data_IF_177986595535
#
_entry.id   IF_177986595535
#
_cell.length_a   1.000
_cell.length_b   1.000
_cell.length_c   1.000
_cell.angle_alpha   90.00
_cell.angle_beta   90.00
_cell.angle_gamma   90.00
#
_symmetry.space_group_name_H-M   'P 1'
#
loop_
_entity.id
_entity.type
_entity.pdbx_description
1 polymer ?
#
# COMPACT_ATOMS: atom_id res chain seq x y z
N UNK A 1 -21.17 -2.44 4.38
CA UNK A 1 -20.76 -3.26 3.18
C UNK A 1 -19.08 -3.59 3.84
N UNK A 2 -18.34 -4.48 3.72
CA UNK A 2 -16.79 -4.53 4.54
C UNK A 2 -15.98 -4.03 3.27
N UNK A 3 -15.15 -3.17 3.59
CA UNK A 3 -13.78 -3.39 2.97
C UNK A 3 -12.63 -3.17 3.61
N UNK A 4 -11.33 -3.93 2.25
CA UNK A 4 -10.39 -4.50 2.93
C UNK A 4 -9.47 -3.54 2.49
N UNK A 5 -8.40 -2.93 3.68
CA UNK A 5 -7.82 -2.36 3.14
C UNK A 5 -6.27 -2.88 3.20
N UNK A 6 -5.38 -2.87 2.14
CA UNK A 6 -4.32 -3.12 2.49
C UNK A 6 -2.84 -2.17 2.79
N UNK A 7 -2.67 -2.23 3.56
CA UNK A 7 -1.37 -1.46 4.16
C UNK A 7 -0.29 -2.49 4.10
N UNK A 8 1.06 -0.99 3.89
CA UNK A 8 1.98 -1.83 4.11
C UNK A 8 3.59 -0.85 3.44
N UNK A 9 4.73 -1.63 3.28
CA UNK A 9 5.76 -0.96 2.67
C UNK A 9 5.77 -0.40 1.12
N UNK A 10 5.78 0.11 0.41
CA UNK A 10 6.30 0.19 -0.94
C UNK A 10 6.87 -1.19 -1.66
N UNK A 11 6.15 -1.49 -2.54
CA UNK A 11 6.75 -2.68 -3.30
C UNK A 11 6.36 -3.69 -2.39
N UNK A 12 5.70 -4.14 -1.16
CA UNK A 12 5.23 -5.65 -0.58
C UNK A 12 4.20 -6.38 -1.40
N UNK A 13 3.73 -5.53 -2.31
CA UNK A 13 2.54 -6.61 -3.01
C UNK A 13 1.51 -6.02 -2.40
N UNK A 14 0.65 -4.82 -2.15
CA UNK A 14 -0.35 -4.44 -2.03
C UNK A 14 -1.44 -4.21 -3.19
N UNK A 15 -1.02 -3.57 -4.46
CA UNK A 15 -1.47 -3.08 -5.59
C UNK A 15 -1.45 -4.76 -6.57
N UNK A 16 -0.51 -5.08 -6.62
CA UNK A 16 -0.79 -6.41 -7.03
C UNK A 16 -1.62 -7.76 -6.38
N UNK A 17 -1.50 -8.10 -4.98
CA UNK A 17 -2.31 -8.89 -4.91
C UNK A 17 -4.00 -8.23 -4.66
N UNK A 18 -3.70 -7.39 -4.33
CA UNK A 18 -5.03 -6.44 -4.37
C UNK A 18 -6.60 -6.71 -5.45
N UNK A 19 -5.06 -6.06 -6.38
CA UNK A 19 -6.20 -5.96 -8.17
C UNK A 19 -6.63 -8.08 -7.99
N UNK A 20 -5.14 -8.79 -8.22
CA UNK A 20 -6.29 -10.16 -8.72
C UNK A 20 -7.00 -10.60 -7.47
N UNK A 21 -7.12 -10.65 -6.75
CA UNK A 21 -7.86 -11.02 -5.65
C UNK A 21 -9.39 -10.12 -5.59
N UNK A 22 -9.44 -9.01 -6.04
CA UNK A 22 -10.76 -8.35 -6.59
C UNK A 22 -11.35 -9.07 -7.76
N UNK A 23 -10.32 -9.11 -8.94
CA UNK A 23 -11.04 -9.75 -10.00
C UNK A 23 -11.62 -10.84 -9.48
N UNK A 24 -10.87 -12.39 -8.60
CA UNK A 24 -11.25 -13.20 -8.53
C UNK A 24 -12.88 -13.65 -7.58
N UNK A 25 -12.65 -12.63 -6.50
CA UNK A 25 -14.20 -12.23 -5.56
C UNK A 25 -15.12 -11.12 -6.20
N UNK A 26 -14.83 -10.63 -7.34
CA UNK A 26 -15.65 -9.56 -7.86
C UNK A 26 -16.18 -8.36 -7.28
N UNK A 27 -15.06 -8.26 -6.50
CA UNK A 27 -15.17 -6.71 -5.58
C UNK A 27 -14.60 -5.68 -6.52
N UNK A 28 -15.56 -4.32 -6.69
CA UNK A 28 -14.20 -3.08 -6.76
C UNK A 28 -12.57 -3.31 -6.70
N UNK A 29 -11.93 -3.31 -7.15
CA UNK A 29 -10.31 -2.54 -6.63
C UNK A 29 -10.33 -0.93 -6.77
N UNK A 30 -9.43 -0.52 -5.63
CA UNK A 30 -9.13 0.98 -5.46
C UNK A 30 -7.56 0.89 -5.41
N UNK A 31 -6.83 1.61 -5.92
CA UNK A 31 -5.06 1.85 -5.58
C UNK A 31 -5.01 3.75 -5.23
N UNK A 32 -5.06 4.49 -3.80
CA UNK A 32 -4.81 4.99 -3.07
C UNK A 32 -4.03 6.31 -4.24
N UNK A 33 -2.92 5.75 -4.39
CA UNK A 33 -1.61 6.35 -4.93
C UNK A 33 -2.15 6.85 -6.35
N UNK A 34 -2.94 5.96 -6.93
CA UNK A 34 -3.40 5.94 -8.61
C UNK A 34 -4.75 7.25 -8.23
N UNK A 35 -5.67 7.06 -7.38
CA UNK A 35 -6.33 8.35 -7.01
C UNK A 35 -5.61 9.87 -6.60
N UNK A 36 -5.23 9.64 -5.94
CA UNK A 36 -4.05 10.73 -5.58
C UNK A 36 -3.44 11.47 -7.12
N UNK A 37 -2.97 10.93 -7.53
CA UNK A 37 -2.16 11.15 -8.89
C UNK A 37 -3.75 11.69 -9.65
N UNK A 38 -4.53 10.89 -10.42
CA UNK A 38 -5.58 11.30 -11.23
C UNK A 38 -6.43 12.70 -10.33
N UNK A 39 -6.51 13.01 -8.93
CA UNK A 39 -6.61 14.27 -8.21
C UNK A 39 -5.88 15.57 -8.60
N UNK A 40 -4.42 15.33 -8.73
CA UNK A 40 -3.18 15.63 -9.49
C UNK A 40 -3.52 16.34 -10.99
N UNK A 41 -3.87 15.83 -11.30
CA UNK A 41 -3.85 16.01 -13.26
C UNK A 41 -2.57 15.33 -13.20
N UNK A 42 -1.46 14.57 -12.65
CA UNK A 42 -0.14 14.32 -12.70
C UNK A 42 0.07 12.62 -12.97
N UNK A 43 0.28 12.69 -14.03
CA UNK A 43 0.57 11.40 -15.17
C UNK A 43 2.37 11.21 -14.65
N UNK A 44 3.12 11.85 -13.89
CA UNK A 44 4.57 11.91 -14.18
C UNK A 44 5.12 11.93 -13.01
N UNK A 45 6.01 10.49 -12.70
CA UNK A 45 6.79 10.24 -11.42
C UNK A 45 7.50 11.20 -10.94
N UNK A 46 8.48 12.18 -11.58
CA UNK A 46 8.65 13.73 -10.96
C UNK A 46 7.62 14.44 -10.47
N UNK A 47 6.19 14.36 -10.87
CA UNK A 47 5.33 15.77 -10.57
C UNK A 47 4.92 14.72 -8.83
N UNK A 48 4.73 13.12 -8.96
CA UNK A 48 4.51 12.78 -7.79
C UNK A 48 5.76 13.17 -6.57
N UNK A 49 6.82 12.85 -7.03
CA UNK A 49 7.83 13.23 -5.94
C UNK A 49 7.86 15.03 -5.30
N UNK A 50 6.98 15.92 -6.22
CA UNK A 50 6.68 16.88 -5.56
C UNK A 50 6.06 17.59 -5.35
N UNK A 51 4.97 16.60 -5.18
CA UNK A 51 3.70 16.74 -4.49
C UNK A 51 3.78 16.14 -3.09
N UNK A 52 5.03 14.79 -2.99
CA UNK A 52 5.03 14.59 -2.02
C UNK A 52 6.26 15.42 -0.73
N UNK A 53 6.75 16.29 -1.54
CA UNK A 53 7.79 17.50 -0.75
C UNK A 53 7.16 18.26 -0.11
N UNK A 54 5.83 18.58 -1.04
CA UNK A 54 4.96 20.04 -0.62
C UNK A 54 3.52 19.31 -0.26
N UNK A 55 3.88 18.39 0.46
CA UNK A 55 2.16 17.90 1.17
C UNK A 55 1.09 17.56 0.18
N UNK A 56 0.90 18.11 -1.26
CA UNK A 56 -0.22 18.02 -2.04
C UNK A 56 -0.06 16.35 -2.25
N UNK A 57 0.31 15.72 -1.98
CA UNK A 57 0.25 14.06 -2.40
C UNK A 57 -0.63 13.20 -1.54
N UNK A 58 -0.30 14.01 0.03
CA UNK A 58 -0.83 13.79 1.39
C UNK A 58 -2.23 14.13 1.14
N UNK A 59 -2.41 15.40 0.79
CA UNK A 59 -4.11 16.21 0.82
C UNK A 59 -4.69 14.93 -0.13
N UNK A 60 -4.11 14.64 -1.31
CA UNK A 60 -5.31 14.41 -2.18
C UNK A 60 -5.14 12.24 -2.11
N UNK A 61 -4.43 11.90 -1.66
CA UNK A 61 -4.22 10.61 -0.35
C UNK A 61 -5.96 10.84 0.13
N UNK A 62 -5.52 11.77 1.57
CA UNK A 62 -6.80 11.80 2.26
C UNK A 62 -8.13 11.88 1.41
N UNK A 63 -8.39 12.88 0.97
CA UNK A 63 -9.40 13.07 -0.59
C UNK A 63 -9.90 11.70 -1.03
N UNK A 64 -9.18 10.89 -1.69
CA UNK A 64 -9.06 9.56 -1.84
C UNK A 64 -9.65 8.96 -0.77
N UNK A 65 -8.86 8.86 0.36
CA UNK A 65 -9.66 7.61 1.22
C UNK A 65 -11.19 8.01 2.06
N UNK A 66 -11.08 9.78 1.89
CA UNK A 66 -12.77 10.07 2.25
C UNK A 66 -13.92 9.63 1.46
N UNK A 67 -13.49 9.54 0.33
CA UNK A 67 -14.56 9.14 -1.08
C UNK A 67 -14.83 7.77 -0.90
N UNK A 68 -13.85 6.65 -0.84
CA UNK A 68 -13.29 5.23 -0.64
C UNK A 68 -14.31 4.97 0.61
N UNK A 69 -14.37 5.93 1.85
CA UNK A 69 -15.05 5.40 2.99
C UNK A 69 -16.42 5.59 2.73
N UNK A 70 -16.80 6.75 1.99
CA UNK A 70 -18.42 6.81 1.93
C UNK A 70 -19.21 6.13 0.46
N UNK A 71 -18.26 5.31 -0.14
CA UNK A 71 -18.67 4.21 -0.83
C UNK A 71 -19.33 3.45 -0.31
N UNK A 72 -20.95 2.90 -0.42
CA UNK A 72 -21.40 2.44 0.05
C UNK A 72 -21.63 0.79 -0.64
N UNK A 73 -20.79 0.23 -0.54
CA UNK A 73 -20.27 -1.19 -1.58
C UNK A 73 -19.10 -1.56 -0.55
N UNK A 74 -18.91 -3.07 -0.94
CA UNK A 74 -17.74 -3.59 -0.53
C UNK A 74 -16.59 -3.59 -1.30
N UNK A 75 -15.40 -3.27 -1.10
CA UNK A 75 -14.17 -3.56 -1.94
C UNK A 75 -12.69 -3.58 -1.54
N UNK A 76 -11.76 -4.01 -2.46
CA UNK A 76 -10.03 -4.02 -1.88
C UNK A 76 -9.52 -2.98 -2.24
N UNK A 77 -9.21 -2.23 -1.53
CA UNK A 77 -8.05 -0.61 -1.27
C UNK A 77 -6.71 -1.30 -1.25
N UNK A 78 -5.75 -0.52 -2.23
CA UNK A 78 -4.29 -0.43 -1.82
C UNK A 78 -4.32 0.70 -1.56
N UNK A 79 -3.99 0.94 -0.21
CA UNK A 79 -3.01 2.03 0.28
C UNK A 79 -1.70 3.07 -0.09
N UNK A 80 -1.78 3.91 -0.28
CA UNK A 80 -0.59 4.84 -0.06
C UNK A 80 0.43 4.14 1.32
N UNK A 81 1.64 4.01 1.10
CA UNK A 81 2.73 3.84 2.23
C UNK A 81 3.16 4.20 3.23
N UNK A 82 2.29 5.89 3.27
CA UNK A 82 2.61 7.14 4.22
C UNK A 82 0.95 6.52 5.22
N UNK A 83 0.18 6.27 4.53
CA UNK A 83 -1.02 6.33 4.91
C UNK A 83 -1.33 5.82 6.97
N UNK A 84 -0.20 4.62 7.08
CA UNK A 84 -0.30 4.63 8.80
C UNK A 84 0.23 6.21 9.54
N UNK A 85 1.27 6.66 8.87
CA UNK A 85 1.33 8.45 9.02
C UNK A 85 0.20 9.00 8.94
N UNK A 86 -1.08 8.81 8.64
CA UNK A 86 -1.96 10.11 8.81
C UNK A 86 -2.97 9.51 10.07
N UNK A 87 -2.73 10.04 10.86
CA UNK A 87 -3.55 9.88 12.17
C UNK A 87 -5.33 9.94 11.71
N UNK A 88 -5.65 11.04 11.10
CA UNK A 88 -7.03 11.08 10.95
C UNK A 88 -7.63 9.92 9.49
N UNK A 89 -6.52 9.58 8.81
CA UNK A 89 -7.05 8.45 7.34
C UNK A 89 -6.41 6.66 8.38
N UNK A 90 -6.11 6.77 9.62
CA UNK A 90 -6.09 5.03 10.02
C UNK A 90 -7.29 5.34 10.77
N UNK A 91 -7.71 6.01 11.37
CA UNK A 91 -9.05 6.12 11.94
C UNK A 91 -10.47 6.09 11.13
N UNK A 92 -10.32 6.43 10.24
CA UNK A 92 -11.19 6.11 9.14
C UNK A 92 -11.48 4.72 8.58
N UNK A 93 -9.91 4.55 8.18
CA UNK A 93 -9.48 2.78 7.61
C UNK A 93 -10.40 1.53 8.56
N UNK A 94 -9.84 1.93 9.88
CA UNK A 94 -10.56 1.31 11.40
C UNK A 94 -12.01 1.35 11.06
N UNK A 95 -12.71 2.94 11.22
CA UNK A 95 -14.32 2.80 11.11
C UNK A 95 -15.10 1.81 9.82
N UNK A 96 -14.24 1.80 8.42
CA UNK A 96 -14.83 1.86 7.49
C UNK A 96 -14.79 0.14 6.76
N UNK A 97 -13.50 -0.34 8.03
CA UNK A 97 -13.30 -2.00 7.14
C UNK A 97 -12.28 -2.77 7.66
N UNK A 98 -11.76 -3.87 7.24
CA UNK A 98 -10.57 -4.62 7.96
C UNK A 98 -9.54 -4.14 6.91
N UNK A 99 -8.99 -3.53 8.14
CA UNK A 99 -7.05 -3.33 8.16
C UNK A 99 -6.45 -4.39 7.75
N UNK A 100 -5.39 -5.04 6.41
CA UNK A 100 -4.19 -5.79 6.37
C UNK A 100 -3.54 -5.58 5.85
N UNK A 101 -2.29 -5.76 6.96
CA UNK A 101 -1.00 -5.19 7.09
C UNK A 101 -0.55 -6.39 5.51
N UNK A 102 0.02 -5.87 4.77
CA UNK A 102 0.90 -7.15 3.65
C UNK A 102 2.20 -7.10 4.12
N UNK A 103 3.12 -8.20 5.19
CA UNK A 103 3.89 -8.04 5.28
C UNK A 103 5.05 -8.70 3.96
N UNK A 104 6.28 -7.61 3.77
CA UNK A 104 7.41 -8.41 3.00
C UNK A 104 8.60 -8.20 3.37
N UNK A 105 9.19 -9.28 3.46
CA UNK A 105 11.18 -9.17 4.01
C UNK A 105 11.87 -8.21 3.10
N UNK A 106 12.63 -7.09 4.23
CA UNK A 106 13.19 -5.82 3.42
C UNK A 106 13.85 -6.68 2.24
N UNK A 107 14.94 -7.97 2.24
CA UNK A 107 15.20 -8.54 1.31
C UNK A 107 14.82 -9.02 -0.05
N UNK A 108 13.86 -9.39 0.15
CA UNK A 108 13.18 -9.58 -0.78
C UNK A 108 12.20 -8.25 -1.82
N UNK A 109 12.03 -7.64 -0.96
CA UNK A 109 11.71 -5.62 -1.44
C UNK A 109 12.51 -5.52 -2.12
N UNK A 110 14.10 -5.30 -1.46
CA UNK A 110 15.37 -4.57 -2.38
C UNK A 110 15.99 -5.35 -3.11
N UNK A 111 15.69 -7.17 -3.68
CA UNK A 111 15.52 -7.68 -4.63
C UNK A 111 15.18 -7.11 -5.93
N UNK A 112 13.47 -7.51 -5.53
CA UNK A 112 12.57 -6.71 -6.45
C UNK A 112 12.56 -5.37 -7.07
N UNK A 113 12.89 -4.37 -6.41
CA UNK A 113 13.21 -3.21 -6.74
C UNK A 113 14.54 -3.20 -7.89
N UNK A 114 15.74 -4.27 -7.61
CA UNK A 114 16.82 -4.07 -8.08
C UNK A 114 16.41 -4.46 -9.77
N UNK A 115 15.60 -5.15 -9.83
CA UNK A 115 15.01 -5.88 -11.12
C UNK A 115 13.64 -5.20 -11.36
N UNK A 116 13.62 -4.57 -11.17
CA UNK A 116 12.24 -4.13 -11.87
C UNK A 116 12.18 -1.83 -12.19
N UNK A 117 13.15 -1.57 -11.45
CA UNK A 117 13.79 -0.31 -11.82
C UNK A 117 13.03 0.75 -10.99
N UNK A 118 13.79 1.59 -10.09
CA UNK A 118 13.05 2.67 -9.56
C UNK A 118 12.27 2.37 -8.88
N UNK A 119 12.57 2.91 -7.33
CA UNK A 119 11.72 3.34 -5.97
C UNK A 119 12.21 4.60 -5.24
N UNK A 120 11.65 5.32 -4.62
CA UNK A 120 12.16 6.25 -3.81
C UNK A 120 13.38 5.60 -2.94
N UNK A 121 13.56 4.68 -2.79
CA UNK A 121 14.47 4.05 -1.97
C UNK A 121 16.14 3.59 -3.02
N UNK A 122 16.10 3.74 -3.91
CA UNK A 122 17.21 4.15 -4.89
C UNK A 122 17.49 5.78 -5.64
N UNK A 123 18.96 6.22 -5.03
CA UNK A 123 19.18 7.88 -5.11
C UNK A 123 19.99 7.06 -6.64
N UNK A 124 20.11 8.05 -7.48
CA UNK A 124 21.25 8.54 -8.30
C UNK A 124 21.92 9.40 -7.82
N UNK A 125 23.20 8.54 -7.18
CA UNK A 125 24.17 9.27 -7.14
C UNK A 125 24.68 10.66 -8.30
N UNK A 126 24.59 11.89 -7.94
CA UNK A 126 24.92 13.22 -8.76
C UNK A 126 26.21 12.97 -9.50
N UNK A 127 27.34 12.69 -8.73
CA UNK A 127 28.24 12.85 -9.03
C UNK A 127 29.38 11.60 -10.22
N UNK A 128 28.79 10.08 -9.73
CA UNK A 128 29.07 8.92 -10.39
C UNK A 128 28.30 8.83 -11.43
N UNK A 129 26.47 9.43 -11.26
CA UNK A 129 25.77 7.97 -12.04
C UNK A 129 25.19 6.85 -11.21
N UNK A 130 25.91 6.37 -10.49
CA UNK A 130 25.36 5.01 -9.65
C UNK A 130 24.24 5.10 -9.26
N UNK A 131 23.74 4.03 -8.68
CA UNK A 131 22.12 3.89 -8.86
C UNK A 131 22.91 3.41 -6.96
N UNK A 132 22.54 4.59 -5.77
CA UNK A 132 22.80 3.94 -4.34
C UNK A 132 21.37 3.27 -3.89
N UNK A 133 21.38 2.19 -3.90
CA UNK A 133 20.74 1.26 -3.44
C UNK A 133 20.72 1.79 -1.77
N UNK A 134 20.12 2.40 -0.78
CA UNK A 134 20.45 2.66 0.46
C UNK A 134 20.06 1.74 1.21
N UNK A 135 20.72 0.61 0.95
CA UNK A 135 19.93 -0.62 2.04
C UNK A 135 19.37 -0.49 2.89
N UNK A 136 20.60 0.29 4.06
CA UNK A 136 20.65 -0.07 5.45
C UNK A 136 19.56 0.90 6.38
N UNK A 137 19.28 2.56 5.29
CA UNK A 137 18.69 3.52 5.48
C UNK A 137 16.75 2.22 4.97
N UNK A 138 16.94 1.60 3.99
CA UNK A 138 15.51 1.12 3.76
C UNK A 138 15.64 -0.03 4.88
N UNK A 139 16.32 -0.59 5.67
CA UNK A 139 16.30 -1.23 6.60
C UNK A 139 15.71 -0.75 7.76
N UNK A 140 16.46 0.55 8.22
CA UNK A 140 16.17 1.44 9.01
C UNK A 140 14.32 1.64 9.47
N UNK A 141 14.10 2.54 8.06
CA UNK A 141 13.02 2.98 8.06
C UNK A 141 11.65 2.11 8.04
N UNK A 142 12.31 0.86 7.33
CA UNK A 142 11.09 -0.46 7.34
C UNK A 142 11.31 -0.78 9.04
N UNK A 143 11.76 -0.57 9.68
CA UNK A 143 11.66 -1.14 11.00
C UNK A 143 11.29 -0.25 12.04
N UNK A 144 11.05 1.30 11.56
CA UNK A 144 10.42 1.93 12.20
C UNK A 144 8.83 2.17 11.73
N UNK A 145 8.67 2.51 10.32
CA UNK A 145 7.19 1.59 9.59
C UNK A 145 6.44 0.64 10.19
N UNK A 146 7.26 -0.64 10.38
CA UNK A 146 6.31 -1.81 10.85
C UNK A 146 5.62 -1.89 12.18
N UNK A 147 6.55 -0.92 12.77
CA UNK A 147 5.60 -0.99 14.48
C UNK A 147 4.41 -0.33 14.11
N UNK A 148 4.32 0.81 13.40
CA UNK A 148 2.74 1.39 12.77
C UNK A 148 2.03 0.72 12.17
N UNK A 149 2.48 0.24 11.07
CA UNK A 149 1.41 -0.68 10.42
C UNK A 149 0.94 -1.85 11.21
N UNK A 150 1.72 -2.59 12.22
CA UNK A 150 1.11 -3.30 13.13
C UNK A 150 0.30 -2.81 13.66
N UNK A 151 0.16 -1.69 14.72
CA UNK A 151 -0.32 -1.13 15.81
C UNK A 151 -1.94 -1.03 15.02
N UNK A 152 -1.42 -0.53 13.71
CA UNK A 152 -3.10 -0.05 12.45
C UNK A 152 -3.80 -1.34 12.72
N UNK A 153 -3.08 -2.52 11.98
CA UNK A 153 -3.61 -3.73 11.16
C UNK A 153 -4.69 -4.48 12.19
N UNK A 154 -5.62 -5.06 11.67
CA UNK A 154 -6.76 -5.75 12.49
C UNK A 154 -5.96 -7.53 11.86
N UNK A 155 -5.41 -7.43 10.62
CA UNK A 155 -4.64 -9.30 10.59
C UNK A 155 -3.08 -8.89 9.60
N UNK A 156 -2.61 -9.68 9.76
CA UNK A 156 -1.28 -9.94 9.26
C UNK A 156 -1.21 -10.76 7.77
N UNK A 157 -1.02 -10.53 6.84
CA UNK A 157 -1.11 -11.20 5.88
C UNK A 157 0.96 -11.63 5.11
N UNK A 158 1.96 -12.42 5.51
CA UNK A 158 2.76 -12.59 5.19
C UNK A 158 2.64 -12.99 3.31
N UNK A 159 3.43 -12.11 3.04
CA UNK A 159 3.65 -12.41 1.33
C UNK A 159 5.59 -12.61 1.11
N UNK A 160 6.26 -13.54 1.45
CA UNK A 160 7.60 -13.69 1.61
C UNK A 160 7.40 -14.66 0.31
N UNK A 161 6.53 -15.12 -0.56
CA UNK A 161 6.16 -16.53 -1.53
C UNK A 161 5.99 -15.72 -2.42
N UNK A 162 5.34 -16.72 -3.48
CA UNK A 162 5.15 -16.11 -4.95
C UNK A 162 3.80 -15.61 -5.09
N UNK A 163 3.69 -14.91 -5.95
CA UNK A 163 2.67 -13.62 -5.92
C UNK A 163 1.26 -14.53 -6.18
N UNK A 164 0.94 -15.75 -6.55
CA UNK A 164 0.11 -16.45 -6.65
C UNK A 164 -0.34 -17.52 -4.98
N UNK A 165 0.27 -17.46 -4.22
CA UNK A 165 0.68 -17.70 -2.99
C UNK A 165 -0.11 -17.02 -1.86
N UNK A 166 0.55 -15.45 -2.34
CA UNK A 166 0.30 -13.96 -1.70
C UNK A 166 -1.51 -14.18 -2.12
N UNK A 167 -1.87 -13.84 -2.98
CA UNK A 167 -3.50 -14.02 -3.69
C UNK A 167 -4.06 -15.24 -2.86
N UNK A 168 -3.76 -16.35 -2.74
CA UNK A 168 -4.66 -17.29 -2.08
C UNK A 168 -4.75 -16.96 -1.03
N UNK A 169 -3.73 -16.45 -0.29
CA UNK A 169 -4.08 -16.29 1.35
C UNK A 169 -4.77 -14.81 1.48
N UNK A 170 -4.57 -14.15 0.93
CA UNK A 170 -5.28 -12.57 0.87
C UNK A 170 -6.95 -13.23 0.51
N UNK A 171 -7.35 -14.10 -0.61
CA UNK A 171 -8.53 -14.14 -0.77
C UNK A 171 -9.17 -15.40 -0.10
N UNK A 172 -8.49 -16.62 0.42
CA UNK A 172 -9.09 -17.25 2.04
C UNK A 172 -8.89 -16.10 2.95
N UNK A 173 -8.26 -14.89 3.43
CA UNK A 173 -8.38 -14.15 4.85
C UNK A 173 -9.95 -13.33 4.70
N UNK A 174 -10.48 -12.73 3.63
CA UNK A 174 -11.49 -12.00 3.29
C UNK A 174 -12.68 -12.62 3.25
N UNK A 175 -12.84 -13.93 2.89
CA UNK A 175 -13.78 -15.07 2.84
C UNK A 175 -14.00 -15.64 4.16
N UNK A 176 -12.78 -15.54 4.97
CA UNK A 176 -13.01 -15.90 6.50
C UNK A 176 -13.64 -14.78 7.11
N UNK A 177 -13.29 -13.61 6.85
CA UNK A 177 -13.99 -12.45 7.34
C UNK A 177 -15.63 -12.10 6.82
N UNK A 178 -15.99 -12.06 5.91
CA UNK A 178 -17.33 -12.50 5.13
C UNK A 178 -18.25 -13.53 6.05
N UNK A 179 -17.28 -14.71 6.26
CA UNK A 179 -18.24 -15.47 6.84
C UNK A 179 -18.38 -15.17 8.51
N UNK A 180 -17.75 -14.07 9.15
CA UNK A 180 -18.19 -13.73 10.59
C UNK A 180 -18.89 -12.42 10.74
N UNK A 181 -19.50 -11.91 9.66
CA UNK A 181 -19.99 -11.00 9.64
C UNK A 181 -21.53 -10.96 8.92
N UNK A 182 -21.94 -12.29 9.03
CA UNK A 182 -23.27 -12.87 8.28
C UNK A 182 -23.91 -13.15 10.01
#
# INVERSE_FOLDING_TARGET
MNKYFLIGIPNCGKSTLGRRAADVLRLPFFDTDVMACEKLGSRHMLDQIRASMNGTMEAAQRKAIDELVALDSAAIVATGAEIALMPRCTILLRKAGTVIHVIREPEIVLADMKKNGGSRWVMQDKDSGEEIVMRERAVELYAQEISQYNALADVMLENNGSEDAGVEKLITLIRKRDSFSG
#
